data_IF_055175282580
#
_entry.id   IF_055175282580
#
_cell.length_a   1.000
_cell.length_b   1.000
_cell.length_c   1.000
_cell.angle_alpha   90.00
_cell.angle_beta   90.00
_cell.angle_gamma   90.00
#
_symmetry.space_group_name_H-M   'P 1'
#
loop_
_entity.id
_entity.type
_entity.pdbx_description
1 polymer ?
#
# COMPACT_ATOMS: atom_id res chain seq x y z
N UNK A 1 -23.76 -6.53 21.00
CA UNK A 1 -22.18 -7.62 21.68
C UNK A 1 -22.43 -8.88 21.78
N UNK A 2 -21.54 -9.74 22.01
CA UNK A 2 -21.72 -11.11 22.19
C UNK A 2 -20.99 -11.49 23.56
N UNK A 3 -21.37 -12.45 23.69
CA UNK A 3 -20.81 -12.46 25.57
C UNK A 3 -19.40 -12.95 25.53
N UNK A 4 -18.97 -13.69 24.12
CA UNK A 4 -17.13 -13.74 24.16
C UNK A 4 -16.41 -12.00 24.25
N UNK A 5 -16.96 -11.31 23.07
CA UNK A 5 -16.33 -10.10 23.28
C UNK A 5 -16.34 -9.62 24.49
N UNK A 6 -17.34 -9.09 25.36
CA UNK A 6 -16.85 -9.13 26.89
C UNK A 6 -15.97 -9.57 27.47
N UNK A 7 -16.11 -10.94 27.79
CA UNK A 7 -14.87 -11.67 28.55
C UNK A 7 -13.57 -11.52 27.18
N UNK A 8 -13.44 -11.09 26.76
CA UNK A 8 -11.95 -10.47 25.83
C UNK A 8 -11.51 -9.46 26.12
N UNK A 9 -12.40 -8.04 26.21
CA UNK A 9 -12.64 -7.04 26.95
C UNK A 9 -11.95 -6.87 28.74
N UNK A 10 -12.88 -7.69 28.79
CA UNK A 10 -12.04 -7.78 30.75
C UNK A 10 -10.93 -8.08 30.78
N UNK A 11 -10.65 -9.24 30.11
CA UNK A 11 -9.43 -9.81 30.03
C UNK A 11 -8.36 -8.73 29.87
N UNK A 12 -7.94 -8.03 28.53
CA UNK A 12 -7.18 -7.07 28.16
C UNK A 12 -7.17 -5.73 29.08
N UNK A 13 -7.97 -5.52 29.50
CA UNK A 13 -8.58 -5.02 30.91
C UNK A 13 -7.86 -4.90 31.77
N UNK A 14 -8.07 -5.86 32.49
CA UNK A 14 -7.00 -6.80 33.60
C UNK A 14 -5.77 -6.93 33.20
N UNK A 15 -5.20 -7.16 31.85
CA UNK A 15 -4.08 -7.24 31.70
C UNK A 15 -3.00 -6.49 31.26
N UNK A 16 -3.66 -4.62 31.85
CA UNK A 16 -3.34 -3.35 32.05
C UNK A 16 -3.38 -2.89 30.38
N UNK A 17 -3.84 -3.14 29.73
CA UNK A 17 -4.40 -2.22 28.58
C UNK A 17 -5.62 -1.23 28.73
N UNK A 18 -4.84 0.09 28.64
CA UNK A 18 -5.42 0.73 28.53
C UNK A 18 -5.63 1.68 27.69
N UNK A 19 -5.11 1.38 26.55
CA UNK A 19 -5.16 1.94 25.63
C UNK A 19 -6.75 1.33 24.54
N UNK A 20 -7.75 2.45 23.98
CA UNK A 20 -8.86 1.91 23.48
C UNK A 20 -9.11 1.72 21.91
N UNK A 21 -7.56 2.02 21.27
CA UNK A 21 -7.24 1.88 19.85
C UNK A 21 -6.60 0.53 19.56
N UNK A 22 -7.24 -0.13 18.40
CA UNK A 22 -7.11 -0.97 17.91
C UNK A 22 -5.83 -1.47 17.46
N UNK A 23 -5.09 -2.53 17.76
CA UNK A 23 -3.31 -2.91 17.38
C UNK A 23 -3.47 -2.72 15.72
N UNK A 24 -2.66 -2.07 15.23
CA UNK A 24 -1.99 -1.97 13.93
C UNK A 24 -2.54 -3.69 12.94
N UNK A 25 -3.13 -3.39 12.54
CA UNK A 25 -3.58 -4.93 11.58
C UNK A 25 -2.18 -4.94 11.00
N UNK A 26 -1.95 -5.98 11.27
CA UNK A 26 -0.98 -7.27 10.33
C UNK A 26 -1.42 -6.96 8.60
N UNK A 27 -1.24 -6.43 8.19
CA UNK A 27 -1.77 -6.50 6.75
C UNK A 27 -0.74 -7.46 6.26
N UNK A 28 -1.29 -8.50 4.96
CA UNK A 28 -0.69 -9.44 4.22
C UNK A 28 0.81 -9.03 4.04
N UNK A 29 1.47 -9.97 4.25
CA UNK A 29 2.83 -9.97 4.64
C UNK A 29 3.46 -10.08 2.52
N UNK A 30 3.49 -9.08 1.87
CA UNK A 30 4.32 -9.42 0.66
C UNK A 30 6.05 -9.47 0.63
N UNK A 31 6.31 -10.51 0.39
CA UNK A 31 7.71 -10.84 0.38
C UNK A 31 8.15 -9.80 -0.96
N UNK A 32 8.39 -9.08 0.06
CA UNK A 32 9.43 -7.86 -0.73
C UNK A 32 10.95 -8.59 -1.15
N UNK A 33 11.49 -9.07 -2.08
CA UNK A 33 12.94 -8.96 -1.96
C UNK A 33 13.79 -7.76 -2.34
N UNK A 34 14.66 -8.12 -1.27
CA UNK A 34 15.63 -6.58 -1.81
C UNK A 34 16.39 -6.58 -2.81
N UNK A 35 16.43 -7.82 -3.68
CA UNK A 35 17.04 -7.59 -5.01
C UNK A 35 16.23 -6.46 -6.25
N UNK A 36 14.42 -6.93 -5.43
CA UNK A 36 13.36 -6.48 -6.27
C UNK A 36 13.66 -4.76 -5.64
N UNK A 37 13.72 -4.25 -4.48
CA UNK A 37 13.49 -3.32 -4.40
C UNK A 37 15.31 -2.17 -4.61
N UNK A 38 16.16 -3.01 -5.09
CA UNK A 38 17.36 -2.55 -5.65
C UNK A 38 17.31 -1.93 -7.06
N UNK A 39 16.23 -2.86 -7.80
CA UNK A 39 16.13 -2.73 -9.14
C UNK A 39 15.32 -1.26 -9.13
N UNK A 40 13.91 -1.60 -8.12
CA UNK A 40 12.99 -0.48 -8.59
C UNK A 40 13.93 0.92 -8.35
N UNK A 41 15.20 0.97 -7.28
CA UNK A 41 15.60 1.93 -6.91
C UNK A 41 16.54 2.23 -8.28
N UNK A 42 17.72 1.16 -8.42
CA UNK A 42 17.98 2.01 -9.50
C UNK A 42 16.88 2.46 -10.84
N UNK A 43 16.09 1.92 -11.63
CA UNK A 43 14.63 2.72 -12.33
C UNK A 43 14.38 4.48 -11.99
N UNK A 44 14.08 4.04 -10.97
CA UNK A 44 14.18 5.84 -10.27
C UNK A 44 15.09 6.90 -10.43
N UNK A 45 16.48 6.04 -10.20
CA UNK A 45 17.68 6.97 -10.10
C UNK A 45 17.77 7.44 -11.61
N UNK A 46 17.26 6.34 -12.28
CA UNK A 46 17.37 6.67 -13.84
C UNK A 46 16.42 7.71 -14.49
N UNK A 47 15.25 7.48 -14.25
CA UNK A 47 14.01 8.63 -14.50
C UNK A 47 13.55 9.71 -13.06
N UNK A 48 13.89 10.57 -12.93
CA UNK A 48 13.54 11.46 -12.04
C UNK A 48 12.00 11.79 -12.28
N UNK A 49 11.07 11.45 -13.56
CA UNK A 49 10.09 11.48 -13.12
C UNK A 49 9.34 10.54 -13.60
N UNK A 50 9.75 9.09 -13.14
CA UNK A 50 8.62 8.13 -12.81
C UNK A 50 7.51 8.44 -12.39
N UNK A 51 6.64 7.53 -12.89
CA UNK A 51 5.39 7.07 -12.35
C UNK A 51 4.91 5.84 -12.37
N UNK A 52 4.28 5.96 -10.96
CA UNK A 52 3.31 3.89 -10.24
C UNK A 52 3.34 3.19 -12.13
N UNK A 53 2.95 3.78 -12.72
CA UNK A 53 2.28 2.98 -14.00
C UNK A 53 3.35 2.45 -15.07
N UNK A 54 4.45 3.51 -15.14
CA UNK A 54 5.55 2.80 -15.63
C UNK A 54 6.36 2.20 -15.04
N UNK A 55 6.24 2.02 -13.71
CA UNK A 55 6.99 0.57 -12.90
C UNK A 55 6.10 -0.41 -12.76
N UNK A 56 4.79 -0.49 -13.07
CA UNK A 56 4.06 -1.72 -13.29
C UNK A 56 4.48 -2.04 -14.61
N UNK A 57 4.37 -1.80 -15.56
CA UNK A 57 4.63 -1.66 -17.21
C UNK A 57 5.99 -2.77 -17.28
N UNK A 58 6.77 -1.90 -16.66
CA UNK A 58 8.19 -2.31 -16.51
C UNK A 58 8.51 -4.12 -15.42
N UNK A 59 7.84 -3.88 -14.46
CA UNK A 59 7.82 -5.08 -13.88
C UNK A 59 5.91 -5.90 -13.59
N UNK A 60 4.92 -6.59 -14.87
CA UNK A 60 3.98 -6.97 -14.91
C UNK A 60 4.23 -7.64 -13.74
N UNK A 61 5.39 -8.65 -13.13
CA UNK A 61 5.33 -9.86 -12.44
C UNK A 61 5.34 -9.27 -10.64
N UNK A 62 4.79 -7.84 -10.61
CA UNK A 62 4.67 -7.50 -9.47
C UNK A 62 3.33 -6.51 -9.69
N UNK A 63 2.97 -7.17 -8.21
CA UNK A 63 1.24 -5.98 -8.50
C UNK A 63 1.39 -4.47 -8.45
N UNK A 64 0.68 -3.81 -8.65
CA UNK A 64 0.66 -1.98 -8.46
C UNK A 64 0.69 -1.46 -6.90
N UNK A 65 0.32 -2.46 -5.78
CA UNK A 65 0.29 -2.14 -4.15
C UNK A 65 1.65 -2.02 -4.05
N UNK A 66 1.92 -3.41 -4.57
CA UNK A 66 3.68 -3.86 -3.72
C UNK A 66 4.49 -2.73 -4.66
N UNK A 67 4.25 -2.09 -5.44
CA UNK A 67 5.30 -1.27 -6.25
C UNK A 67 4.98 0.33 -5.52
N UNK A 68 3.86 -0.02 -4.99
CA UNK A 68 3.35 1.65 -4.24
C UNK A 68 3.98 1.75 -2.98
N UNK A 69 3.95 0.63 -1.86
CA UNK A 69 4.95 -0.18 -0.57
C UNK A 69 5.95 0.19 -1.13
N UNK A 70 6.90 -0.89 -1.69
CA UNK A 70 8.53 -0.25 -1.75
C UNK A 70 8.73 1.13 -2.16
N UNK A 71 7.97 1.98 -2.81
CA UNK A 71 8.43 3.46 -3.56
C UNK A 71 8.08 4.41 -2.35
N UNK A 72 6.98 4.15 -1.37
CA UNK A 72 6.07 4.70 -0.11
C UNK A 72 6.78 4.44 1.45
N UNK A 73 7.23 2.64 1.45
CA UNK A 73 7.39 2.67 2.91
C UNK A 73 8.85 2.23 2.54
N UNK A 74 9.76 1.63 1.96
CA UNK A 74 11.05 1.48 1.92
C UNK A 74 11.53 2.58 1.28
N UNK A 75 12.01 3.09 0.23
CA UNK A 75 12.55 4.17 -0.82
C UNK A 75 12.08 5.66 -0.19
N UNK A 76 11.11 5.61 0.72
CA UNK A 76 10.27 7.02 1.01
C UNK A 76 10.40 8.11 0.27
N UNK A 77 10.29 7.42 -1.00
CA UNK A 77 9.79 8.54 -2.11
C UNK A 77 8.27 9.07 -1.42
N UNK A 78 7.82 10.14 -1.34
CA UNK A 78 6.42 10.84 -1.11
C UNK A 78 5.85 11.78 -2.20
N UNK A 79 6.92 12.06 -3.11
CA UNK A 79 6.26 12.70 -4.70
C UNK A 79 6.64 11.99 -5.77
N UNK A 80 5.81 11.16 -6.35
CA UNK A 80 5.45 10.97 -7.47
C UNK A 80 4.39 11.42 -8.10
N UNK A 81 4.94 12.00 -9.07
CA UNK A 81 3.88 12.61 -10.07
C UNK A 81 3.10 11.63 -10.88
N UNK A 82 2.01 11.31 -9.98
CA UNK A 82 0.99 10.67 -10.66
C UNK A 82 0.40 12.08 -11.63
N UNK A 83 0.90 12.17 -13.10
CA UNK A 83 0.36 12.34 -14.83
C UNK A 83 -0.67 11.23 -14.97
N UNK A 84 -2.18 11.41 -15.19
CA UNK A 84 -2.75 10.33 -15.78
C UNK A 84 -2.74 10.88 -17.06
N UNK A 85 -1.86 9.59 -17.49
CA UNK A 85 -1.37 9.67 -19.35
C UNK A 85 -2.63 8.68 -19.63
N UNK A 86 -3.99 9.17 -20.14
CA UNK A 86 -5.20 8.75 -20.90
C UNK A 86 -6.07 7.80 -20.26
N UNK A 87 -6.78 8.47 -20.04
CA UNK A 87 -8.18 7.96 -19.63
C UNK A 87 -9.16 8.04 -20.62
N UNK A 88 -8.73 7.64 -21.87
CA UNK A 88 -9.83 7.19 -23.22
C UNK A 88 -10.73 6.06 -22.38
N UNK A 89 -12.06 6.65 -22.66
CA UNK A 89 -13.14 5.48 -23.01
C UNK A 89 -13.70 5.15 -21.13
N UNK A 90 -14.90 6.05 -20.84
CA UNK A 90 -16.44 5.20 -21.12
C UNK A 90 -17.11 5.30 -19.45
N UNK A 91 -17.06 6.19 -18.73
CA UNK A 91 -18.05 5.77 -17.52
C UNK A 91 -19.19 7.37 -17.74
N UNK A 92 -19.98 7.59 -19.34
CA UNK A 92 -21.20 8.32 -19.39
C UNK A 92 -22.09 8.02 -18.49
N UNK A 93 -22.57 8.21 -17.21
CA UNK A 93 -23.75 8.25 -16.87
C UNK A 93 -24.90 9.51 -17.26
N UNK A 94 -25.44 8.68 -18.23
CA UNK A 94 -27.16 9.73 -18.14
C UNK A 94 -28.06 10.10 -16.87
N UNK A 95 -27.83 11.22 -16.59
CA UNK A 95 -28.76 11.76 -15.38
C UNK A 95 -30.24 11.60 -16.59
N UNK A 96 -31.34 11.04 -15.43
CA UNK A 96 -32.63 11.21 -15.88
C UNK A 96 -32.82 12.01 -14.85
#
# INVERSE_FOLDING_TARGET
MTDGMVRKWVRQFNDGRTNVHDEARSGRPFVVNDDLVAKVNKKIRENNRFTIKMLCDEFPKISRTVVHEIVTNRLNYHKCNVFPLGSENAYGCPQN
#
